data_IF_798474057053
#
_entry.id   IF_798474057053
#
_cell.length_a   1.000
_cell.length_b   1.000
_cell.length_c   1.000
_cell.angle_alpha   90.00
_cell.angle_beta   90.00
_cell.angle_gamma   90.00
#
_symmetry.space_group_name_H-M   'P 1'
#
loop_
_entity.id
_entity.type
_entity.pdbx_description
1 polymer ?
#
# COMPACT_ATOMS: atom_id res chain seq x y z
N UNK A 1 -8.46 31.13 -25.99
CA UNK A 1 -8.68 31.22 -24.53
C UNK A 1 -8.46 29.65 -24.25
N UNK A 2 -7.02 29.47 -23.95
CA UNK A 2 -6.22 28.42 -24.42
C UNK A 2 -6.50 27.10 -23.30
N UNK A 3 -7.11 25.99 -24.40
CA UNK A 3 -7.36 24.84 -23.65
C UNK A 3 -6.42 24.05 -23.84
N UNK A 4 -5.09 24.11 -23.84
CA UNK A 4 -3.70 23.67 -23.65
C UNK A 4 -3.44 23.89 -22.09
N UNK A 5 -3.97 25.58 -21.41
CA UNK A 5 -3.58 25.14 -19.95
C UNK A 5 -3.96 24.22 -18.93
N UNK A 6 -5.08 23.83 -19.55
CA UNK A 6 -5.90 22.42 -18.83
C UNK A 6 -4.94 21.31 -18.95
N UNK A 7 -4.09 21.30 -19.76
CA UNK A 7 -3.79 19.63 -20.18
C UNK A 7 -2.15 19.56 -18.91
N UNK A 8 -1.74 20.82 -19.31
CA UNK A 8 -0.83 21.07 -18.65
C UNK A 8 -0.86 20.68 -16.82
N UNK A 9 -1.82 21.32 -16.48
CA UNK A 9 -2.53 21.25 -14.98
C UNK A 9 -2.62 19.27 -14.76
N UNK A 10 -3.44 18.63 -15.45
CA UNK A 10 -3.70 17.19 -15.60
C UNK A 10 -2.61 16.63 -15.37
N UNK A 11 -1.55 16.98 -16.49
CA UNK A 11 -0.10 16.41 -16.13
C UNK A 11 0.76 16.35 -14.71
N UNK A 12 0.38 17.09 -14.06
CA UNK A 12 0.66 17.95 -12.72
C UNK A 12 0.34 17.15 -11.36
N UNK A 13 -1.21 16.25 -12.06
CA UNK A 13 -1.82 15.53 -10.65
C UNK A 13 -1.51 14.07 -10.79
N UNK A 14 -0.82 13.73 -12.00
CA UNK A 14 -0.61 11.98 -11.91
C UNK A 14 0.98 11.95 -10.96
N UNK A 15 0.33 11.46 -9.76
CA UNK A 15 1.63 11.09 -9.29
C UNK A 15 2.73 10.71 -9.55
N UNK A 16 3.97 10.56 -9.12
CA UNK A 16 5.28 10.21 -9.92
C UNK A 16 5.41 8.70 -9.13
N UNK A 17 5.55 7.97 -10.65
CA UNK A 17 5.34 6.44 -10.09
C UNK A 17 6.86 6.11 -10.05
N UNK A 18 7.81 6.05 -9.26
CA UNK A 18 8.82 5.34 -9.36
C UNK A 18 8.94 3.82 -9.56
N UNK A 19 9.62 3.63 -10.43
CA UNK A 19 10.22 2.28 -11.66
C UNK A 19 11.48 2.14 -10.79
N UNK A 20 12.01 0.97 -10.42
CA UNK A 20 13.43 0.34 -10.12
C UNK A 20 13.51 -0.92 -10.43
N UNK A 21 14.23 -1.41 -11.64
CA UNK A 21 14.34 -2.75 -11.28
C UNK A 21 15.70 -3.20 -10.61
N UNK A 22 15.66 -4.35 -9.87
CA UNK A 22 16.50 -4.73 -8.96
C UNK A 22 17.15 -6.56 -9.60
N UNK A 23 18.71 -6.70 -9.30
CA UNK A 23 18.49 -7.96 -9.84
C UNK A 23 19.50 -8.36 -8.82
N UNK A 24 19.60 -9.51 -8.43
CA UNK A 24 20.24 -10.48 -7.26
C UNK A 24 20.38 -12.16 -7.33
N UNK A 25 21.24 -12.60 -6.97
CA UNK A 25 21.20 -14.02 -7.13
C UNK A 25 20.74 -14.44 -5.84
N UNK A 26 20.38 -16.12 -6.13
CA UNK A 26 19.36 -16.60 -5.13
C UNK A 26 20.61 -16.62 -3.91
N UNK A 27 20.08 -16.50 -2.57
CA UNK A 27 20.39 -16.47 -1.43
C UNK A 27 21.02 -15.01 -0.94
N UNK A 28 20.86 -14.47 -2.01
CA UNK A 28 21.35 -12.71 -1.63
C UNK A 28 20.23 -12.17 -0.66
N UNK A 29 20.59 -10.97 0.13
CA UNK A 29 19.74 -10.00 0.30
C UNK A 29 19.42 -8.77 -0.84
N UNK A 30 17.96 -8.12 -0.72
CA UNK A 30 17.86 -7.10 -0.92
C UNK A 30 16.84 -5.73 -0.82
N UNK A 31 17.37 -4.99 -0.98
CA UNK A 31 16.59 -3.81 -0.36
C UNK A 31 15.74 -3.17 -1.04
N UNK A 32 14.46 -2.98 -1.48
CA UNK A 32 13.25 -2.48 -2.02
C UNK A 32 12.96 -1.05 -1.83
N UNK A 33 13.44 0.38 -2.29
CA UNK A 33 13.04 1.44 -1.60
C UNK A 33 11.84 1.60 -2.19
N UNK A 34 11.19 2.63 -1.28
CA UNK A 34 9.85 2.85 -1.66
C UNK A 34 9.94 4.24 -0.88
N UNK A 35 9.74 5.70 -1.38
CA UNK A 35 9.99 6.61 -1.30
C UNK A 35 7.95 7.42 -1.34
N UNK A 36 7.08 7.76 -0.63
CA UNK A 36 5.65 7.93 -0.58
C UNK A 36 5.56 10.04 -0.03
N UNK A 37 4.58 10.51 -1.09
CA UNK A 37 4.26 11.81 -0.22
C UNK A 37 2.85 11.55 0.39
N UNK A 38 2.70 12.14 1.42
CA UNK A 38 1.49 12.26 2.48
C UNK A 38 1.48 13.66 3.41
N UNK A 39 0.25 13.96 3.01
CA UNK A 39 -0.37 15.07 4.43
C UNK A 39 -0.50 14.55 5.40
N UNK A 40 -0.71 12.92 5.60
CA UNK A 40 -1.27 12.23 6.59
C UNK A 40 -0.10 12.23 7.63
N UNK A 41 -0.45 12.26 8.94
CA UNK A 41 0.86 12.79 10.02
C UNK A 41 1.18 11.08 10.84
N UNK A 42 -0.07 10.12 10.32
CA UNK A 42 0.51 8.45 10.67
C UNK A 42 -0.40 7.90 9.31
N UNK A 43 0.89 7.39 8.46
CA UNK A 43 0.41 7.15 7.19
C UNK A 43 0.29 5.36 7.75
N UNK A 44 -0.56 5.02 6.62
CA UNK A 44 -0.19 3.33 6.79
C UNK A 44 -0.11 2.34 5.04
N UNK A 45 1.47 2.06 5.48
CA UNK A 45 2.29 1.47 4.53
C UNK A 45 1.82 0.36 3.92
N UNK A 46 1.44 0.16 2.73
CA UNK A 46 1.30 -1.56 2.64
C UNK A 46 2.46 -1.78 1.57
N UNK A 47 2.87 -2.91 1.50
CA UNK A 47 3.72 -3.71 0.28
C UNK A 47 2.74 -4.73 -0.12
N UNK A 48 3.11 -5.09 -1.45
CA UNK A 48 2.54 -6.52 -2.60
C UNK A 48 3.50 -6.82 -3.61
N UNK A 49 2.80 -8.11 -3.56
CA UNK A 49 4.01 -8.83 -4.11
C UNK A 49 2.81 -9.36 -5.98
N UNK A 50 3.30 -8.74 -7.00
CA UNK A 50 2.41 -9.07 -7.84
C UNK A 50 3.51 -10.09 -9.12
N UNK A 51 2.98 -11.45 -9.25
CA UNK A 51 3.57 -12.32 -10.27
C UNK A 51 3.34 -12.57 -11.37
N UNK A 52 4.12 -12.65 -12.58
CA UNK A 52 3.45 -12.34 -13.83
C UNK A 52 2.63 -13.05 -14.35
N UNK A 53 1.42 -12.25 -14.84
CA UNK A 53 0.17 -12.50 -15.14
C UNK A 53 -0.85 -12.69 -13.86
N UNK A 54 -0.92 -12.50 -12.85
CA UNK A 54 -1.40 -12.20 -11.11
C UNK A 54 -1.84 -10.90 -10.80
N UNK A 55 -2.46 -10.79 -10.13
CA UNK A 55 -3.15 -9.68 -9.64
C UNK A 55 -1.90 -9.55 -8.20
N UNK A 56 -1.75 -8.22 -7.76
CA UNK A 56 -0.85 -7.51 -6.97
C UNK A 56 -1.99 -8.73 -5.36
N UNK A 57 -0.71 -9.33 -4.72
CA UNK A 57 -1.16 -10.00 -2.94
C UNK A 57 -0.06 -9.27 -2.31
N UNK A 58 -1.45 -9.03 -1.23
CA UNK A 58 -1.27 -8.29 -0.14
C UNK A 58 0.36 -9.35 0.91
N UNK A 59 1.09 -8.44 0.89
CA UNK A 59 2.33 -8.85 1.66
C UNK A 59 2.70 -8.24 3.52
N UNK A 60 2.61 -7.31 3.40
CA UNK A 60 2.44 -6.49 5.01
C UNK A 60 2.27 -5.21 5.04
N UNK A 61 2.38 -4.43 6.16
CA UNK A 61 1.62 -3.55 6.18
C UNK A 61 2.86 -3.21 7.72
N UNK A 62 3.00 -1.42 7.73
CA UNK A 62 3.19 -0.70 8.69
C UNK A 62 2.55 0.44 9.20
N UNK A 63 2.14 0.45 10.06
CA UNK A 63 1.47 2.04 10.75
C UNK A 63 2.58 2.01 12.21
N UNK A 64 2.96 3.29 11.85
CA UNK A 64 3.66 3.87 13.55
C UNK A 64 4.77 2.59 14.02
N UNK A 65 4.40 2.14 15.21
CA UNK A 65 5.20 1.09 15.70
C UNK A 65 4.32 -0.07 15.14
N UNK A 66 3.32 -0.31 14.90
CA UNK A 66 3.16 -1.89 14.25
C UNK A 66 3.36 -2.38 13.24
N UNK A 67 3.47 -3.98 13.13
CA UNK A 67 4.23 -4.67 12.24
C UNK A 67 3.21 -5.53 11.79
N UNK A 68 2.72 -6.04 10.73
CA UNK A 68 2.11 -6.84 10.48
C UNK A 68 2.36 -7.29 9.13
N UNK A 69 2.60 -8.69 8.85
CA UNK A 69 2.73 -9.51 7.66
C UNK A 69 1.93 -10.38 7.65
N UNK A 70 1.56 -11.08 6.09
CA UNK A 70 0.47 -11.65 5.96
C UNK A 70 1.29 -13.36 6.38
N UNK A 71 0.39 -14.20 6.50
CA UNK A 71 0.78 -15.84 6.89
C UNK A 71 1.85 -16.19 5.76
N UNK A 72 2.10 -16.21 4.53
CA UNK A 72 3.02 -16.53 3.50
C UNK A 72 4.47 -15.74 3.84
N UNK A 73 4.16 -14.62 4.22
CA UNK A 73 5.60 -13.38 4.45
C UNK A 73 5.66 -13.69 5.49
N UNK A 74 6.70 -14.40 6.50
CA UNK A 74 7.39 -14.57 7.21
C UNK A 74 8.43 -13.08 7.63
N UNK A 75 8.52 -12.60 9.01
CA UNK A 75 9.22 -11.13 9.21
C UNK A 75 10.67 -11.36 9.35
N UNK A 76 11.23 -12.38 9.52
CA UNK A 76 12.65 -13.28 9.27
C UNK A 76 12.68 -13.06 7.97
N UNK A 77 12.43 -12.98 6.71
CA UNK A 77 12.38 -13.09 5.42
C UNK A 77 12.09 -11.38 4.69
N UNK A 78 11.06 -11.52 5.07
CA UNK A 78 10.40 -9.88 4.45
C UNK A 78 10.31 -9.18 5.66
N UNK A 79 10.83 -8.07 5.78
CA UNK A 79 10.91 -6.67 6.77
C UNK A 79 10.93 -5.54 6.03
N UNK A 80 9.86 -4.69 6.60
CA UNK A 80 9.91 -3.39 6.05
C UNK A 80 9.92 -2.27 7.12
N UNK A 81 10.55 -0.72 7.30
CA UNK A 81 10.64 -0.48 8.38
C UNK A 81 10.07 1.03 7.76
N UNK A 82 8.97 1.81 8.79
CA UNK A 82 8.13 3.27 8.19
C UNK A 82 9.25 4.34 8.62
N UNK A 83 10.28 4.80 7.83
CA UNK A 83 11.10 5.97 8.15
C UNK A 83 10.97 6.75 7.23
N UNK A 84 10.39 7.84 8.30
CA UNK A 84 10.24 9.33 7.47
C UNK A 84 9.09 9.20 6.36
N UNK A 85 9.47 9.65 5.06
CA UNK A 85 8.84 9.17 3.90
C UNK A 85 9.15 8.29 3.03
N UNK A 86 9.49 7.00 3.45
CA UNK A 86 10.26 6.12 2.77
C UNK A 86 9.46 4.60 3.79
N UNK A 87 9.80 3.36 2.84
CA UNK A 87 9.36 2.42 3.60
C UNK A 87 9.70 1.51 3.01
N UNK A 88 11.13 0.91 3.42
CA UNK A 88 11.95 0.18 2.68
C UNK A 88 11.74 -1.58 2.87
N UNK A 89 11.82 -2.31 2.22
CA UNK A 89 11.48 -3.83 1.75
C UNK A 89 12.75 -4.34 2.00
N UNK A 90 13.19 -4.84 2.91
CA UNK A 90 14.53 -6.09 2.99
C UNK A 90 14.07 -7.36 2.57
N UNK A 91 13.96 -7.94 1.94
CA UNK A 91 14.08 -9.21 1.10
C UNK A 91 15.39 -10.50 1.56
N UNK A 92 15.06 -11.06 2.36
CA UNK A 92 16.52 -11.91 3.11
C UNK A 92 16.09 -13.38 2.32
N UNK A 93 17.30 -14.11 1.84
CA UNK A 93 17.67 -15.69 0.92
C UNK A 93 16.84 -15.62 -0.17
N UNK A 94 16.96 -14.51 -0.76
CA UNK A 94 16.36 -14.62 -1.81
C UNK A 94 15.94 -15.36 -2.41
N UNK A 95 15.20 -16.44 -3.29
CA UNK A 95 14.70 -17.69 -3.89
C UNK A 95 14.16 -17.07 -5.39
N UNK A 96 14.25 -17.94 -6.50
CA UNK A 96 13.92 -17.46 -7.74
C UNK A 96 12.38 -16.98 -7.83
N UNK A 97 11.89 -18.13 -7.12
CA UNK A 97 10.05 -17.54 -7.00
C UNK A 97 10.05 -15.97 -6.32
N UNK A 98 10.95 -15.63 -5.52
CA UNK A 98 10.48 -14.29 -5.18
C UNK A 98 10.73 -13.37 -6.53
N UNK A 99 11.06 -13.58 -7.53
CA UNK A 99 11.50 -12.82 -8.89
C UNK A 99 9.80 -12.05 -9.26
N UNK A 100 9.21 -10.71 -9.17
CA UNK A 100 7.87 -10.69 -9.46
C UNK A 100 8.30 -8.54 -8.66
N UNK A 101 7.34 -8.61 -9.65
CA UNK A 101 6.75 -6.87 -9.33
C UNK A 101 6.34 -6.63 -7.92
N UNK A 102 7.05 -5.84 -7.23
CA UNK A 102 6.75 -5.12 -6.30
C UNK A 102 6.06 -4.07 -5.74
N UNK A 103 5.02 -3.58 -5.25
CA UNK A 103 4.07 -2.13 -5.10
C UNK A 103 4.21 -1.93 -3.66
N UNK A 104 4.79 -0.77 -3.45
CA UNK A 104 4.31 -0.31 -2.07
C UNK A 104 2.61 0.79 -2.58
N UNK A 105 2.12 1.28 -1.62
CA UNK A 105 0.83 1.97 -1.53
C UNK A 105 0.25 2.55 -0.30
N UNK A 106 -0.04 3.78 0.06
CA UNK A 106 -0.83 4.36 1.52
C UNK A 106 -2.21 3.92 1.50
N UNK A 107 -2.90 3.36 0.62
CA UNK A 107 -3.81 3.11 0.51
C UNK A 107 -4.08 1.38 0.30
N UNK A 108 -5.34 0.60 1.61
CA UNK A 108 -5.30 -0.42 0.70
C UNK A 108 -5.52 -0.56 -0.73
N UNK A 109 -4.81 -1.60 -1.86
CA UNK A 109 -5.36 -2.35 -2.70
C UNK A 109 -6.54 -3.12 -2.96
N UNK A 110 -7.43 -2.74 -3.29
CA UNK A 110 -8.40 -4.05 -3.21
C UNK A 110 -7.95 -5.53 -4.19
N UNK A 111 -7.19 -6.16 -3.55
CA UNK A 111 -7.12 -7.54 -4.25
C UNK A 111 -7.88 -8.67 -3.77
N UNK A 112 -9.02 -8.68 -4.76
CA UNK A 112 -10.15 -9.68 -4.73
C UNK A 112 -11.45 -10.29 -4.04
N UNK A 113 -12.09 -9.18 -3.50
CA UNK A 113 -13.37 -10.20 -2.89
C UNK A 113 -14.33 -9.28 -2.64
N UNK A 114 -14.87 -8.78 -4.29
CA UNK A 114 -15.91 -7.45 -4.57
C UNK A 114 -17.23 -7.78 -3.09
N UNK A 115 -17.51 -8.81 -3.35
CA UNK A 115 -18.41 -8.90 -1.56
C UNK A 115 -18.15 -8.27 -0.43
N UNK A 116 -16.14 -8.87 -0.25
CA UNK A 116 -16.42 -8.34 1.09
C UNK A 116 -16.00 -6.64 1.09
N UNK A 117 -15.87 -6.22 -0.04
CA UNK A 117 -15.12 -4.76 -0.36
C UNK A 117 -16.83 -4.06 0.10
N UNK A 118 -18.21 -4.33 -0.84
CA UNK A 118 -19.35 -3.73 -0.87
C UNK A 118 -19.49 -3.68 0.71
N UNK A 119 -19.24 -4.71 1.48
CA UNK A 119 -20.55 -5.08 2.79
C UNK A 119 -19.50 -4.15 3.68
N UNK A 120 -17.95 -3.91 3.67
CA UNK A 120 -17.55 -3.22 4.10
C UNK A 120 -17.54 -1.80 3.74
N UNK A 121 -17.99 -1.38 2.38
CA UNK A 121 -17.89 0.05 2.30
C UNK A 121 -19.54 0.58 3.01
N UNK A 122 -20.81 -0.36 2.69
CA UNK A 122 -21.34 -0.13 3.40
C UNK A 122 -21.82 0.28 4.56
N UNK A 123 -20.83 -1.05 5.64
CA UNK A 123 -20.68 -0.76 6.43
C UNK A 123 -19.98 1.21 7.02
N UNK A 124 -19.22 0.97 6.36
CA UNK A 124 -18.63 2.43 6.86
C UNK A 124 -19.92 3.78 6.24
N UNK A 125 -20.38 3.89 5.43
CA UNK A 125 -21.72 4.41 5.17
C UNK A 125 -22.52 4.46 5.83
N UNK A 126 -22.29 3.36 6.45
CA UNK A 126 -23.98 3.03 8.35
C UNK A 126 -23.36 3.98 9.12
N UNK A 127 -21.72 3.55 9.97
CA UNK A 127 -21.54 4.06 10.46
C UNK A 127 -20.56 5.98 10.27
N UNK A 128 -21.40 6.20 8.99
CA UNK A 128 -20.89 7.81 8.77
C UNK A 128 -22.51 8.15 9.03
N UNK A 129 -23.33 7.74 9.15
CA UNK A 129 -24.51 8.60 9.22
C UNK A 129 -25.51 8.14 10.39
N UNK A 130 -24.73 8.49 11.69
CA UNK A 130 -25.37 8.60 12.96
C UNK A 130 -25.91 10.09 12.82
N UNK A 131 -26.97 10.79 12.83
CA UNK A 131 -27.13 12.15 12.45
C UNK A 131 -27.37 12.54 13.83
N UNK A 132 -27.06 13.43 14.22
CA UNK A 132 -26.73 14.59 15.36
C UNK A 132 -28.31 14.64 15.84
N UNK A 133 -29.50 13.99 15.84
CA UNK A 133 -30.61 13.59 16.41
C UNK A 133 -30.46 12.51 17.61
N UNK A 134 -29.60 11.44 17.30
CA UNK A 134 -29.15 10.27 18.25
C UNK A 134 -28.79 10.94 19.45
N UNK A 135 -27.85 11.43 19.45
CA UNK A 135 -26.89 12.33 20.78
C UNK A 135 -27.94 13.23 21.99
N UNK A 136 -28.98 13.47 21.36
CA UNK A 136 -29.68 14.50 22.27
C UNK A 136 -31.13 13.44 23.13
N UNK A 137 -30.55 12.42 22.22
CA UNK A 137 -31.83 11.30 23.59
C UNK A 137 -31.00 10.33 23.94
N UNK A 138 -29.80 10.62 24.90
CA UNK A 138 -29.27 9.59 25.91
C UNK A 138 -28.61 10.49 27.24
N UNK A 139 -29.40 11.93 27.05
CA UNK A 139 -29.26 12.42 28.74
C UNK A 139 -30.81 12.69 28.79
#
# INVERSE_FOLDING_TARGET
MEHWLWILLAALFFGKTQRSTFIAAEGDSLTLNCTFETSRTLPTLFWYKQEVNSYPKYMLKRFSKTKENAPEFMEDRFDAELKDKSVPLKIQKLHVFDSAVYYCALQPTVTGNSKTLYKYLQSRHKNKMLSLEELYNMT
#
